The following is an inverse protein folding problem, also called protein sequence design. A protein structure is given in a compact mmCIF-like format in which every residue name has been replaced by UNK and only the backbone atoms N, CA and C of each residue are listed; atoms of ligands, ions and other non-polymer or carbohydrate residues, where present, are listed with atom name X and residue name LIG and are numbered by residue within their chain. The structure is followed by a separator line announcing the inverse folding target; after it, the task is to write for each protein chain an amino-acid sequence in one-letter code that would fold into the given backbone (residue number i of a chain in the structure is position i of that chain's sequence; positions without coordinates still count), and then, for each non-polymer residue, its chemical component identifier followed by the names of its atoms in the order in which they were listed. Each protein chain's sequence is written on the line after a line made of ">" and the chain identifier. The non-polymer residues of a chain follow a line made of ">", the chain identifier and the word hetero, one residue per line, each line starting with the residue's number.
data_IF_023861564629
#
_entry.id   IF_023861564629
#
_cell.length_a   1.000
_cell.length_b   1.000
_cell.length_c   1.000
_cell.angle_alpha   90.00
_cell.angle_beta   90.00
_cell.angle_gamma   90.00
#
_symmetry.space_group_name_H-M   'P 1'
#
loop_
_entity.id
_entity.type
_entity.pdbx_description
1 polymer ?
#
# COMPACT_ATOMS: atom_id res chain seq x y z
N UNK A 1 9.07 -3.27 -2.25
CA UNK A 1 8.31 -2.55 -3.47
C UNK A 1 7.14 -3.62 -4.53
N UNK A 2 8.08 -4.38 -5.00
CA UNK A 2 7.41 -5.60 -5.60
C UNK A 2 6.06 -6.10 -4.68
N UNK A 3 6.65 -6.83 -3.81
CA UNK A 3 5.55 -7.05 -2.68
C UNK A 3 4.62 -6.36 -2.05
N UNK A 4 4.93 -5.07 -2.23
CA UNK A 4 3.69 -4.19 -1.73
C UNK A 4 2.37 -4.35 -3.25
N UNK A 5 2.94 -4.39 -4.26
CA UNK A 5 2.38 -4.20 -5.78
C UNK A 5 1.76 -5.55 -5.49
N UNK A 6 2.43 -6.87 -4.88
CA UNK A 6 1.53 -8.22 -4.81
C UNK A 6 0.80 -8.00 -4.00
N UNK A 7 0.49 -7.90 -2.71
CA UNK A 7 -0.64 -7.58 -1.37
C UNK A 7 -1.71 -6.68 -2.00
N UNK A 8 -1.63 -5.95 -2.98
CA UNK A 8 -2.55 -5.04 -3.81
C UNK A 8 -2.94 -6.08 -4.52
N UNK A 9 -2.50 -6.65 -5.82
CA UNK A 9 -2.68 -7.71 -6.23
C UNK A 9 -3.67 -9.34 -5.99
N UNK A 10 -3.00 -9.53 -4.84
CA UNK A 10 -3.72 -10.83 -4.11
C UNK A 10 -4.96 -10.65 -3.85
N UNK A 11 -4.49 -8.90 -2.93
CA UNK A 11 -6.22 -8.45 -2.69
C UNK A 11 -7.84 -8.04 -3.73
N UNK A 12 -7.27 -8.63 -5.08
CA UNK A 12 -8.42 -7.96 -6.08
C UNK A 12 -7.79 -7.00 -6.50
N UNK A 13 -6.87 -6.09 -6.56
CA UNK A 13 -6.24 -5.27 -7.51
C UNK A 13 -6.70 -3.95 -6.50
N UNK A 14 -6.96 -4.10 -5.19
CA UNK A 14 -8.00 -3.01 -4.62
C UNK A 14 -8.10 -3.00 -3.15
N UNK A 15 -7.34 -2.55 -2.41
CA UNK A 15 -7.03 -2.83 -0.64
C UNK A 15 -7.51 -1.42 -0.08
N UNK A 16 -8.18 -1.78 1.48
CA UNK A 16 -8.63 -0.28 1.61
C UNK A 16 -6.46 -0.02 2.79
N UNK A 17 -6.67 1.08 2.67
CA UNK A 17 -5.75 1.61 3.03
C UNK A 17 -4.99 1.60 4.30
N UNK A 18 -5.45 0.73 5.55
CA UNK A 18 -5.78 0.65 7.05
C UNK A 18 -5.63 -0.97 6.73
N UNK A 19 -5.96 -1.55 5.68
CA UNK A 19 -5.67 -3.32 5.76
C UNK A 19 -4.38 -3.36 5.12
N UNK A 20 -3.48 -2.90 4.10
CA UNK A 20 -2.36 -2.18 3.65
C UNK A 20 -1.34 -2.40 4.42
N UNK A 21 -1.85 -1.37 5.66
CA UNK A 21 -0.85 -1.04 6.38
C UNK A 21 -1.11 -2.02 7.48
N UNK A 22 -1.54 -2.62 7.77
CA UNK A 22 -1.48 -4.24 8.70
C UNK A 22 -0.49 -5.17 7.92
N UNK A 23 -1.40 -5.56 6.62
CA UNK A 23 0.16 -6.28 6.11
C UNK A 23 1.13 -5.92 5.78
N UNK A 24 1.63 -4.98 5.41
CA UNK A 24 3.21 -4.51 4.88
C UNK A 24 4.08 -4.33 6.42
N UNK A 25 3.39 -4.22 7.20
CA UNK A 25 3.86 -3.82 8.82
C UNK A 25 4.12 -5.75 8.85
N UNK A 26 3.03 -6.83 8.97
CA UNK A 26 3.30 -8.33 9.09
C UNK A 26 4.31 -8.73 8.23
N UNK A 27 4.54 -8.42 6.77
CA UNK A 27 5.27 -8.72 6.29
C UNK A 27 6.43 -8.16 6.30
N UNK A 28 6.93 -7.48 7.14
CA UNK A 28 8.20 -6.56 7.59
C UNK A 28 8.69 -5.76 6.29
N UNK A 29 7.79 -4.81 5.55
CA UNK A 29 8.16 -4.72 4.18
C UNK A 29 8.12 -2.84 5.08
N UNK A 30 7.05 -2.44 5.83
CA UNK A 30 7.53 -1.41 6.40
C UNK A 30 7.90 -1.48 8.17
N UNK A 31 8.65 -1.11 8.59
CA UNK A 31 9.47 -1.16 10.38
C UNK A 31 8.55 0.43 10.49
N UNK A 32 7.78 -0.18 11.77
CA UNK A 32 7.23 1.11 12.51
C UNK A 32 7.77 0.89 14.30
N UNK A 33 9.14 1.59 14.20
CA UNK A 33 9.58 1.77 16.01
C UNK A 33 8.50 2.91 16.74
N UNK A 34 7.67 3.07 17.06
CA UNK A 34 6.88 3.74 17.65
C UNK A 34 6.08 3.31 19.07
N UNK A 35 5.46 4.28 19.91
CA UNK A 35 4.86 3.72 21.12
C UNK A 35 3.79 3.35 21.06
N UNK A 36 2.99 2.98 21.41
CA UNK A 36 1.49 2.20 21.32
C UNK A 36 0.25 3.76 21.01
N UNK A 37 0.60 4.68 21.91
CA UNK A 37 -0.09 5.98 21.59
C UNK A 37 0.00 6.35 19.92
N UNK A 38 1.06 6.51 19.48
CA UNK A 38 1.49 7.19 18.13
C UNK A 38 1.56 6.21 17.18
N UNK A 39 1.40 4.73 17.50
CA UNK A 39 1.47 3.68 16.56
C UNK A 39 1.01 3.61 15.29
N UNK A 40 -0.47 3.60 15.33
CA UNK A 40 -1.46 3.52 14.37
C UNK A 40 -1.06 4.79 12.87
N UNK A 41 -0.51 6.38 13.80
CA UNK A 41 -0.57 7.00 13.26
C UNK A 41 1.16 7.16 12.27
N UNK A 42 2.05 6.73 12.84
CA UNK A 42 3.81 6.43 12.51
C UNK A 42 3.37 5.09 11.42
N UNK A 43 2.67 4.02 11.26
CA UNK A 43 2.45 3.13 10.99
C UNK A 43 1.78 3.93 8.86
N UNK A 44 0.56 4.42 9.51
CA UNK A 44 0.48 4.92 7.97
C UNK A 44 1.18 6.47 7.72
N UNK A 45 2.04 6.77 8.51
CA UNK A 45 3.48 7.81 7.37
C UNK A 45 4.12 6.54 7.11
N UNK A 46 4.59 5.69 7.81
CA UNK A 46 5.30 4.86 6.71
C UNK A 46 4.97 3.78 6.01
N UNK A 47 3.82 3.37 5.79
CA UNK A 47 3.14 3.10 4.64
C UNK A 47 2.84 4.10 3.64
N UNK A 48 2.52 5.30 3.71
CA UNK A 48 2.76 6.52 3.14
C UNK A 48 3.66 6.71 2.41
N UNK A 49 4.97 7.13 3.23
CA UNK A 49 6.49 7.09 2.81
C UNK A 49 6.90 6.62 1.73
N UNK A 50 6.90 5.48 2.62
CA UNK A 50 7.73 4.17 1.90
C UNK A 50 7.24 3.24 0.98
N UNK A 51 5.81 3.32 0.41
CA UNK A 51 5.33 2.21 -0.30
C UNK A 51 4.17 3.04 -0.99
N UNK A 52 2.95 3.65 -0.83
CA UNK A 52 2.13 4.63 -1.21
C UNK A 52 2.43 5.77 -2.24
N UNK A 53 3.47 6.43 -1.40
CA UNK A 53 3.77 7.66 -2.57
C UNK A 53 5.01 7.13 -4.02
N UNK A 54 5.50 5.83 -3.56
CA UNK A 54 6.38 5.38 -4.43
C UNK A 54 5.74 4.54 -5.93
N UNK A 55 4.86 4.25 -5.41
CA UNK A 55 3.60 3.76 -6.18
C UNK A 55 3.10 4.49 -7.47
N UNK A 56 2.39 5.50 -6.42
CA UNK A 56 1.59 6.94 -7.24
C UNK A 56 2.52 7.73 -7.98
N UNK A 57 3.05 8.48 -7.46
CA UNK A 57 3.96 9.39 -7.78
C UNK A 57 5.18 8.77 -8.85
N UNK A 58 6.06 7.78 -8.19
CA UNK A 58 7.41 7.37 -9.29
C UNK A 58 7.00 6.38 -10.43
N UNK A 59 6.23 5.60 -10.14
CA UNK A 59 5.39 4.36 -11.03
C UNK A 59 4.48 4.72 -11.39
N UNK A 60 3.49 4.89 -11.07
CA UNK A 60 1.93 5.30 -11.58
C UNK A 60 1.40 3.88 -11.52
N UNK A 61 1.52 3.20 -10.72
CA UNK A 61 0.92 1.41 -10.87
C UNK A 61 -0.34 1.98 -9.96
N UNK A 62 -0.74 2.58 -9.14
CA UNK A 62 -1.55 2.66 -8.29
C UNK A 62 -2.19 3.98 -8.26
N UNK A 63 -3.80 3.81 -7.64
CA UNK A 63 -4.01 5.45 -7.44
C UNK A 63 -4.82 5.54 -6.09
N UNK A 64 -5.16 6.38 -5.39
CA UNK A 64 -5.68 6.63 -4.07
C UNK A 64 -6.92 6.96 -4.20
N UNK A 65 -8.15 6.63 -3.56
CA UNK A 65 -9.63 7.29 -3.86
C UNK A 65 -9.80 7.15 -2.41
N UNK A 66 -10.55 8.05 -2.14
CA UNK A 66 -11.49 8.65 -1.08
C UNK A 66 -12.93 8.01 -1.08
N UNK A 67 -13.71 6.42 -0.51
CA UNK A 67 -14.80 5.93 -0.46
C UNK A 67 -15.44 6.59 1.30
N UNK A 68 -16.59 7.65 1.02
CA UNK A 68 -16.59 8.00 2.15
C UNK A 68 -15.53 8.37 3.36
N UNK A 69 -14.87 7.65 4.47
CA UNK A 69 -14.43 7.89 5.53
C UNK A 69 -12.81 7.02 5.56
N UNK A 70 -13.25 6.24 4.03
CA UNK A 70 -12.50 5.30 4.29
C UNK A 70 -11.13 5.64 2.82
N UNK A 71 -9.93 5.64 2.70
CA UNK A 71 -8.94 5.22 1.88
C UNK A 71 -8.28 4.21 1.10
N UNK A 72 -8.71 3.97 -0.08
CA UNK A 72 -8.40 2.80 -0.77
C UNK A 72 -7.41 3.08 -1.80
N UNK A 73 -6.66 1.62 -1.85
CA UNK A 73 -5.11 1.93 -2.93
C UNK A 73 -5.81 1.31 -4.15
N UNK A 74 -5.59 1.06 -5.24
CA UNK A 74 -6.34 0.58 -6.58
C UNK A 74 -5.15 0.50 -7.42
N UNK A 75 -5.15 -0.38 -8.04
CA UNK A 75 -4.22 -0.59 -9.32
C UNK A 75 -4.79 0.41 -10.08
N UNK A 76 -3.42 0.72 -11.37
CA UNK A 76 -4.01 1.18 -12.68
C UNK A 76 -3.45 0.55 -13.34
N UNK A 77 -4.09 0.06 -14.61
CA UNK A 77 -3.99 -0.65 -15.59
C UNK A 77 -2.64 -1.29 -15.79
N UNK A 78 -1.15 0.00 -16.05
CA UNK A 78 -0.47 0.01 -15.70
C UNK A 78 0.43 -0.59 -14.84
N UNK A 79 -0.36 -0.51 -13.37
CA UNK A 79 -0.09 -1.22 -12.48
C UNK A 79 -0.57 -2.96 -12.72
N UNK A 80 -1.20 -3.52 -13.48
CA UNK A 80 -1.97 -4.75 -13.53
C UNK A 80 -1.09 -5.51 -14.22
N UNK A 81 -1.15 -4.26 -15.22
CA UNK A 81 0.49 -5.02 -16.46
C UNK A 81 1.48 -5.57 -15.66
N UNK A 82 2.30 -4.37 -14.83
CA UNK A 82 3.10 -4.73 -14.00
C UNK A 82 3.15 -5.74 -12.91
N UNK A 83 2.04 -6.28 -12.27
CA UNK A 83 2.01 -7.05 -11.72
C UNK A 83 1.30 -8.55 -11.98
N UNK A 84 1.61 -8.66 -13.34
CA UNK A 84 1.74 -9.60 -14.61
C UNK A 84 3.21 -10.59 -14.53
N UNK A 85 4.21 -9.93 -14.26
CA UNK A 85 5.36 -9.92 -14.57
C UNK A 85 6.42 -10.46 -13.25
N UNK A 86 4.86 -10.49 -11.84
CA UNK A 86 5.56 -10.77 -10.73
C UNK A 86 5.11 -12.92 -10.63
N UNK A 87 5.10 -13.29 -11.40
CA UNK A 87 5.09 -14.89 -11.55
C UNK A 87 6.43 -15.54 -11.44
#
# INVERSE_FOLDING_TARGET
>A
MLEALRIIKDAGGRIQKKKMAEEAEKSKIIIVNAKEQNFTQARFASLDKNIVQPLVDTWGFVEVEKIGRNRWIKMTEDGEHAAEFLI
#
